data_IF_166084950154
#
_entry.id   IF_166084950154
#
_cell.length_a   1.000
_cell.length_b   1.000
_cell.length_c   1.000
_cell.angle_alpha   90.00
_cell.angle_beta   90.00
_cell.angle_gamma   90.00
#
_symmetry.space_group_name_H-M   'P 1'
#
loop_
_entity.id
_entity.type
_entity.pdbx_description
1 polymer ?
#
# COMPACT_ATOMS: atom_id res chain seq x y z
N UNK A 1 -16.09 4.62 26.70
CA UNK A 1 -14.97 4.59 25.53
C UNK A 1 -14.68 3.50 24.77
N UNK A 2 -14.83 2.26 25.33
CA UNK A 2 -14.91 0.98 24.09
C UNK A 2 -16.00 1.33 23.21
N UNK A 3 -17.36 2.06 22.89
CA UNK A 3 -18.13 1.78 21.64
C UNK A 3 -17.36 2.47 20.26
N UNK A 4 -16.27 3.53 20.88
CA UNK A 4 -15.71 3.54 19.75
C UNK A 4 -14.57 3.11 19.10
N UNK A 5 -14.49 1.52 19.78
CA UNK A 5 -13.51 0.71 19.00
C UNK A 5 -14.55 -0.15 18.14
N UNK A 6 -15.55 0.06 18.67
CA UNK A 6 -16.14 -1.29 17.60
C UNK A 6 -16.67 -0.21 16.35
N UNK A 7 -16.93 0.33 16.19
CA UNK A 7 -17.14 1.40 15.18
C UNK A 7 -16.06 1.05 13.78
N UNK A 8 -14.71 1.14 14.51
CA UNK A 8 -13.31 0.98 13.80
C UNK A 8 -13.30 0.08 13.40
N UNK A 9 -13.69 -1.08 13.44
CA UNK A 9 -14.07 -2.53 12.93
C UNK A 9 -14.68 -2.49 12.31
N UNK A 10 -15.54 -1.92 11.83
CA UNK A 10 -16.82 -1.79 10.56
C UNK A 10 -16.00 -1.11 9.31
N UNK A 11 -14.93 0.09 9.71
CA UNK A 11 -14.23 0.46 8.19
C UNK A 11 -13.87 -0.41 7.69
N UNK A 12 -12.66 -1.94 8.69
CA UNK A 12 -12.17 -2.84 8.12
C UNK A 12 -13.02 -3.82 7.08
N UNK A 13 -14.26 -4.05 7.59
CA UNK A 13 -15.37 -4.52 7.01
C UNK A 13 -15.99 -4.27 5.44
N UNK A 14 -16.06 -2.61 5.51
CA UNK A 14 -16.27 -1.77 4.39
C UNK A 14 -15.51 -2.09 3.11
N UNK A 15 -13.98 -1.97 3.61
CA UNK A 15 -13.09 -2.60 2.43
C UNK A 15 -13.15 -4.00 1.54
N UNK A 16 -13.49 -5.09 1.89
CA UNK A 16 -13.19 -6.50 2.20
C UNK A 16 -14.90 -7.03 2.10
N UNK A 17 -16.47 -6.35 2.01
CA UNK A 17 -17.45 -7.05 1.63
C UNK A 17 -17.95 -7.16 0.53
N UNK A 18 -18.08 -7.58 -0.70
CA UNK A 18 -18.94 -8.13 -1.88
C UNK A 18 -19.31 -9.56 -1.90
N UNK A 19 -20.82 -10.16 -1.72
CA UNK A 19 -21.56 -11.09 -2.10
C UNK A 19 -20.73 -11.91 -3.00
N UNK A 20 -20.84 -12.73 -4.21
CA UNK A 20 -21.12 -13.84 -4.75
C UNK A 20 -20.48 -15.04 -5.08
N UNK A 21 -20.88 -15.30 -5.55
CA UNK A 21 -20.72 -17.13 -5.32
C UNK A 21 -19.82 -17.90 -5.81
N UNK A 22 -18.40 -18.11 -5.59
CA UNK A 22 -17.16 -18.78 -6.04
C UNK A 22 -16.99 -19.97 -4.97
N UNK A 23 -16.67 -21.20 -4.78
CA UNK A 23 -16.49 -21.84 -4.25
C UNK A 23 -14.92 -22.20 -3.67
N UNK A 24 -14.39 -21.59 -4.00
CA UNK A 24 -12.90 -21.47 -3.52
C UNK A 24 -13.05 -19.73 -2.11
N UNK A 25 -14.08 -18.95 -1.98
CA UNK A 25 -13.31 -18.14 -1.44
C UNK A 25 -13.54 -18.00 0.39
N UNK A 26 -13.96 -18.66 1.14
CA UNK A 26 -13.92 -18.94 2.39
C UNK A 26 -12.48 -18.55 2.78
N UNK A 27 -11.26 -18.74 2.16
CA UNK A 27 -10.37 -18.20 2.92
C UNK A 27 -9.78 -16.84 2.36
N UNK A 28 -10.38 -16.65 1.40
CA UNK A 28 -10.52 -14.85 0.96
C UNK A 28 -11.12 -14.12 1.99
N UNK A 29 -12.29 -14.48 2.18
CA UNK A 29 -13.31 -13.87 2.72
C UNK A 29 -12.93 -13.89 4.68
N UNK A 30 -12.23 -15.09 5.01
CA UNK A 30 -11.95 -15.03 5.57
C UNK A 30 -10.56 -13.95 6.60
N UNK A 31 -9.14 -14.19 5.86
CA UNK A 31 -8.55 -13.17 5.94
C UNK A 31 -8.61 -12.08 5.87
N UNK A 32 -9.46 -11.63 4.51
CA UNK A 32 -10.48 -9.96 4.27
C UNK A 32 -11.29 -9.65 5.35
N UNK A 33 -11.71 -10.30 5.94
CA UNK A 33 -12.37 -10.13 7.55
C UNK A 33 -12.40 -10.57 9.08
N UNK A 34 -11.27 -11.10 8.97
CA UNK A 34 -10.02 -11.12 9.96
C UNK A 34 -8.56 -10.51 10.37
N UNK A 35 -8.04 -9.73 9.05
CA UNK A 35 -6.85 -9.00 9.10
C UNK A 35 -7.75 -7.89 10.11
N UNK A 36 -6.43 -7.88 11.05
CA UNK A 36 -6.27 -6.20 11.77
C UNK A 36 -5.23 -5.59 11.10
N UNK A 37 -4.95 -4.24 11.72
CA UNK A 37 -4.32 -3.18 11.67
C UNK A 37 -2.38 -3.48 11.54
N UNK A 38 -2.46 -4.35 12.74
CA UNK A 38 -1.17 -5.11 13.47
C UNK A 38 -0.74 -6.17 12.18
N UNK A 39 -1.88 -7.15 11.82
CA UNK A 39 -1.09 -7.71 10.72
C UNK A 39 -0.58 -7.62 9.32
N UNK A 40 -1.58 -6.72 8.97
CA UNK A 40 -0.63 -5.95 7.94
C UNK A 40 0.82 -4.67 8.40
N UNK A 41 0.50 -4.11 9.41
CA UNK A 41 2.08 -3.64 9.52
C UNK A 41 3.14 -4.46 9.84
N UNK A 42 3.06 -5.53 10.91
CA UNK A 42 3.59 -6.67 10.83
C UNK A 42 3.87 -8.16 9.64
N UNK A 43 3.58 -7.77 8.39
CA UNK A 43 3.38 -8.19 7.20
C UNK A 43 3.16 -10.12 7.38
N UNK A 44 2.18 -9.71 8.14
CA UNK A 44 1.75 -11.35 8.57
C UNK A 44 -0.13 -11.91 7.81
N UNK A 45 -0.29 -11.31 6.76
CA UNK A 45 -1.38 -11.64 6.02
C UNK A 45 -0.79 -13.06 5.56
N UNK A 46 0.10 -13.52 4.96
CA UNK A 46 1.03 -14.21 4.17
C UNK A 46 0.03 -13.88 3.07
N UNK A 47 -0.04 -13.53 2.08
CA UNK A 47 -0.57 -12.90 0.81
C UNK A 47 0.77 -12.60 -0.36
N UNK A 48 0.63 -12.88 -1.37
CA UNK A 48 1.46 -12.84 -2.43
C UNK A 48 2.05 -11.47 -2.51
N UNK A 49 3.76 -10.76 -2.66
CA UNK A 49 3.75 -9.39 -2.75
C UNK A 49 3.39 -9.31 -4.67
N UNK A 50 3.00 -8.01 -4.69
CA UNK A 50 2.75 -7.71 -6.26
C UNK A 50 3.58 -6.65 -6.56
N UNK A 51 5.12 -6.93 -6.66
CA UNK A 51 6.03 -5.87 -6.74
C UNK A 51 6.00 -4.79 -8.21
N UNK A 52 5.32 -5.77 -9.38
CA UNK A 52 5.37 -5.74 -10.17
C UNK A 52 4.16 -4.47 -10.63
N UNK A 53 3.01 -4.98 -10.13
CA UNK A 53 1.77 -4.59 -10.12
C UNK A 53 1.86 -3.15 -9.67
N UNK A 54 2.48 -2.56 -8.95
CA UNK A 54 3.10 -1.89 -7.75
C UNK A 54 4.07 -0.53 -8.79
N UNK A 55 4.67 -1.04 -9.55
CA UNK A 55 5.83 -0.43 -10.30
C UNK A 55 5.02 0.23 -11.45
N UNK A 56 4.48 -1.05 -12.22
CA UNK A 56 3.74 -0.46 -13.43
C UNK A 56 2.63 0.38 -13.53
N UNK A 57 1.68 0.19 -12.13
CA UNK A 57 0.79 1.18 -11.64
C UNK A 57 -0.87 0.94 -12.66
N UNK A 58 -0.97 -0.35 -12.71
CA UNK A 58 -2.19 -0.76 -13.59
C UNK A 58 -3.81 -0.15 -12.99
N UNK A 59 -2.96 0.37 -11.57
CA UNK A 59 -4.62 0.18 -11.21
C UNK A 59 -5.01 1.73 -11.31
N UNK A 60 -4.73 2.37 -11.30
CA UNK A 60 -5.35 4.00 -11.60
C UNK A 60 -5.55 5.00 -10.63
N UNK A 61 -6.22 4.29 -9.45
CA UNK A 61 -6.63 4.34 -8.45
C UNK A 61 -6.40 3.67 -7.24
N UNK A 62 -5.86 4.39 -6.07
CA UNK A 62 -6.16 3.83 -4.74
C UNK A 62 -7.00 2.99 -4.15
N UNK A 63 -8.56 3.08 -4.48
CA UNK A 63 -8.87 1.95 -4.68
C UNK A 63 -9.30 1.09 -5.24
N UNK A 64 -8.85 0.91 -6.36
CA UNK A 64 -8.74 0.00 -7.22
C UNK A 64 -7.45 -1.25 -7.06
N UNK A 65 -6.78 -0.45 -6.71
CA UNK A 65 -5.40 -1.36 -5.99
C UNK A 65 -5.93 -1.98 -4.57
N UNK A 66 -6.30 -1.65 -3.88
CA UNK A 66 -6.96 -1.79 -2.62
C UNK A 66 -8.33 -2.73 -2.93
N UNK A 67 -9.10 -3.08 -3.97
CA UNK A 67 -9.31 -3.80 -4.35
C UNK A 67 -9.48 -5.42 -4.79
N UNK A 68 -8.46 -5.35 -5.78
CA UNK A 68 -7.16 -5.86 -6.22
C UNK A 68 -6.37 -6.77 -5.48
N UNK A 69 -6.47 -6.57 -4.32
CA UNK A 69 -5.51 -6.93 -3.01
C UNK A 69 -6.17 -7.97 -2.64
N UNK A 70 -7.89 -8.09 -2.75
CA UNK A 70 -8.68 -9.20 -1.81
C UNK A 70 -8.24 -10.24 -2.58
N UNK A 71 -7.86 -10.25 -4.32
CA UNK A 71 -7.65 -11.50 -5.03
C UNK A 71 -6.11 -12.03 -4.94
N UNK A 72 -5.27 -11.49 -4.30
CA UNK A 72 -4.61 -11.71 -4.00
C UNK A 72 -3.89 -13.00 -3.72
N UNK A 73 -3.32 -14.10 -4.44
CA UNK A 73 -3.44 -15.50 -3.70
C UNK A 73 -2.46 -15.62 -2.33
N UNK A 74 -2.73 -16.77 -1.40
CA UNK A 74 -2.03 -16.59 -0.42
C UNK A 74 -0.91 -17.44 -0.55
N UNK A 75 0.35 -17.35 0.13
CA UNK A 75 1.78 -17.58 0.09
C UNK A 75 1.76 -19.00 1.51
N UNK A 76 0.64 -18.25 2.49
CA UNK A 76 1.04 -19.28 3.92
C UNK A 76 -0.44 -19.62 4.31
N UNK A 77 0.05 -20.35 5.68
CA UNK A 77 -1.31 -20.02 6.93
C UNK A 77 -1.59 -18.57 6.80
N UNK A 78 -2.26 -17.75 7.25
CA UNK A 78 -2.68 -16.27 8.11
C UNK A 78 -1.90 -16.54 9.13
N UNK A 79 -0.77 -15.28 9.89
CA UNK A 79 -0.10 -15.05 10.88
C UNK A 79 0.49 -16.36 11.10
N UNK A 80 1.12 -16.96 10.51
CA UNK A 80 2.02 -18.53 10.37
C UNK A 80 3.68 -17.86 10.48
N UNK A 81 3.85 -16.84 10.07
CA UNK A 81 5.12 -16.49 9.48
C UNK A 81 5.28 -14.89 8.94
N UNK A 82 6.10 -14.60 9.09
CA UNK A 82 6.74 -12.97 8.42
C UNK A 82 6.91 -13.26 6.90
N UNK A 83 6.12 -12.34 5.95
CA UNK A 83 6.38 -12.54 4.71
C UNK A 83 6.15 -11.32 4.10
N UNK A 84 7.52 -10.41 3.96
CA UNK A 84 7.12 -9.00 3.29
C UNK A 84 6.71 -8.81 2.19
N UNK A 85 5.88 -7.92 2.00
CA UNK A 85 4.74 -7.70 1.19
C UNK A 85 4.50 -6.25 1.09
N UNK A 86 5.76 -5.44 -0.23
CA UNK A 86 4.91 -4.14 0.06
C UNK A 86 3.54 -3.42 -0.06
N UNK A 87 3.11 -4.54 -0.75
CA UNK A 87 1.06 -4.12 -1.34
C UNK A 87 1.17 -3.64 0.23
N UNK A 88 0.51 -3.98 1.31
CA UNK A 88 0.05 -3.70 2.85
C UNK A 88 0.82 -2.41 3.55
N UNK A 89 1.19 -1.77 3.03
CA UNK A 89 1.72 -0.73 3.31
C UNK A 89 0.56 0.47 2.89
N UNK A 90 0.15 0.17 1.64
CA UNK A 90 -1.14 1.30 1.37
C UNK A 90 -1.91 1.01 2.26
N UNK A 91 -3.20 -0.16 2.33
CA UNK A 91 -3.86 -0.30 3.44
C UNK A 91 -3.93 0.17 4.80
N UNK A 92 -2.46 0.09 5.07
CA UNK A 92 -2.24 0.25 6.21
C UNK A 92 -2.40 2.49 6.37
N UNK A 93 -1.78 2.52 5.59
CA UNK A 93 -2.19 3.99 5.05
C UNK A 93 -3.75 5.13 4.89
N UNK A 94 -4.13 4.03 4.33
CA UNK A 94 -5.47 4.06 3.87
C UNK A 94 -6.48 4.15 5.44
N UNK A 95 -6.26 3.59 6.22
CA UNK A 95 -6.53 3.64 7.39
C UNK A 95 -6.23 4.26 8.28
N UNK A 96 -4.88 4.64 8.61
CA UNK A 96 -4.55 5.83 9.14
C UNK A 96 -5.42 7.09 8.76
N UNK A 97 -5.03 7.20 7.07
CA UNK A 97 -5.63 8.81 6.77
C UNK A 97 -7.23 8.40 7.31
N UNK A 98 -8.30 7.64 6.77
CA UNK A 98 -9.58 7.34 7.37
C UNK A 98 -9.65 7.82 9.21
N UNK A 99 -8.98 7.68 9.65
CA UNK A 99 -8.59 7.65 11.32
C UNK A 99 -8.68 9.21 11.57
N UNK A 100 -7.71 9.50 10.34
CA UNK A 100 -7.14 10.95 11.38
C UNK A 100 -8.70 11.80 10.64
N UNK A 101 -9.44 11.64 9.66
CA UNK A 101 -9.93 12.12 8.81
C UNK A 101 -9.32 13.48 7.52
N UNK A 102 -8.44 12.35 6.92
CA UNK A 102 -7.00 13.14 6.22
C UNK A 102 -6.64 12.37 5.77
N UNK A 103 -6.03 12.71 4.51
CA UNK A 103 -5.19 11.77 3.56
C UNK A 103 -3.71 11.68 4.24
N UNK A 104 -3.06 10.44 3.82
CA UNK A 104 -1.86 10.01 4.49
C UNK A 104 -0.73 10.77 4.21
N UNK A 105 -0.89 11.40 2.86
CA UNK A 105 -0.33 12.11 2.54
C UNK A 105 -0.03 13.91 3.03
N UNK A 106 -0.76 13.98 3.19
CA UNK A 106 -0.98 15.19 4.29
C UNK A 106 -0.55 15.16 5.58
N UNK A 107 -1.15 14.05 5.84
CA UNK A 107 -0.33 14.21 7.43
C UNK A 107 1.32 13.83 7.48
N UNK A 108 1.99 12.58 6.52
CA UNK A 108 3.24 12.73 6.22
C UNK A 108 3.92 14.15 5.41
N UNK A 109 3.35 14.87 5.25
CA UNK A 109 4.14 16.12 4.64
C UNK A 109 3.78 16.97 6.03
N UNK A 110 2.75 16.78 6.93
CA UNK A 110 2.90 17.51 8.08
C UNK A 110 3.72 17.45 9.13
N UNK A 111 3.95 15.89 9.44
CA UNK A 111 5.12 15.19 9.93
C UNK A 111 6.41 15.68 9.58
N UNK A 112 6.86 15.52 8.02
CA UNK A 112 8.34 16.23 7.69
C UNK A 112 8.11 17.64 7.93
N UNK A 113 7.45 18.53 8.30
CA UNK A 113 7.26 19.82 8.61
C UNK A 113 7.87 19.86 9.91
N UNK A 114 7.25 19.11 10.77
CA UNK A 114 6.94 19.09 12.29
C UNK A 114 8.53 18.41 13.01
N UNK A 115 8.85 17.80 11.99
CA UNK A 115 10.48 17.12 12.51
C UNK A 115 12.16 17.71 11.94
N UNK A 116 11.22 18.70 10.85
CA UNK A 116 12.71 19.78 10.48
C UNK A 116 12.77 19.09 9.08
N UNK A 117 12.58 18.18 8.52
CA UNK A 117 12.56 17.62 7.26
C UNK A 117 12.35 18.21 6.09
N UNK A 118 12.30 19.72 6.09
CA UNK A 118 12.06 20.64 4.83
C UNK A 118 12.57 20.01 3.26
N UNK A 119 12.87 19.54 3.19
CA UNK A 119 13.45 19.42 1.72
C UNK A 119 12.96 17.70 1.14
N UNK A 120 12.12 17.35 2.33
CA UNK A 120 11.75 15.80 1.94
C UNK A 120 10.31 15.92 1.28
N UNK A 121 9.72 15.31 -0.11
CA UNK A 121 8.93 15.56 -0.33
C UNK A 121 8.36 14.05 -0.83
N UNK A 122 7.19 13.71 -0.98
CA UNK A 122 6.18 12.87 -1.50
C UNK A 122 5.96 13.22 -3.14
N UNK A 123 6.76 12.04 -3.49
CA UNK A 123 6.82 11.59 -5.27
C UNK A 123 5.41 11.31 -5.69
N UNK A 124 4.86 12.56 -6.90
CA UNK A 124 3.56 12.26 -7.26
C UNK A 124 3.99 12.32 -8.82
N UNK A 125 3.03 11.55 -9.69
CA UNK A 125 2.93 11.04 -11.08
C UNK A 125 3.05 12.30 -11.96
N UNK A 126 2.48 13.55 -11.09
CA UNK A 126 2.15 14.93 -12.13
C UNK A 126 3.69 15.66 -11.71
N UNK A 127 4.68 14.88 -11.04
CA UNK A 127 5.97 15.43 -10.88
C UNK A 127 6.81 15.65 -12.03
N UNK A 128 7.68 17.12 -12.43
CA UNK A 128 8.62 16.86 -12.87
C UNK A 128 9.54 16.10 -12.88
N UNK A 129 9.44 15.03 -13.17
CA UNK A 129 11.02 13.47 -13.19
C UNK A 129 12.01 13.74 -13.56
N UNK A 130 12.14 14.60 -14.73
CA UNK A 130 13.46 15.21 -15.60
C UNK A 130 14.46 16.20 -14.72
N UNK A 131 13.22 16.93 -14.44
CA UNK A 131 14.15 18.55 -14.20
C UNK A 131 14.08 18.35 -12.27
N UNK A 132 13.62 17.87 -11.45
CA UNK A 132 13.34 17.79 -10.26
C UNK A 132 14.67 18.38 -9.62
N UNK A 133 14.61 19.43 -9.01
CA UNK A 133 16.31 20.37 -8.26
C UNK A 133 16.07 19.29 -7.33
N UNK A 134 17.52 19.08 -6.91
CA UNK A 134 18.38 18.28 -5.60
C UNK A 134 17.97 16.67 -5.94
N UNK A 135 16.68 15.96 -6.94
CA UNK A 135 16.73 14.71 -7.42
C UNK A 135 18.25 14.03 -8.15
N UNK A 136 18.62 13.35 -7.18
CA UNK A 136 19.56 12.30 -8.04
C UNK A 136 19.00 11.72 -9.42
N UNK A 137 19.90 11.52 -10.43
CA UNK A 137 19.51 10.28 -11.73
C UNK A 137 19.38 8.78 -11.52
N UNK A 138 18.51 8.43 -11.29
CA UNK A 138 18.25 6.86 -11.43
C UNK A 138 18.93 6.04 -12.15
N UNK A 139 19.91 5.11 -11.92
CA UNK A 139 20.62 3.98 -12.98
C UNK A 139 20.24 2.73 -12.19
N UNK A 140 20.34 1.77 -13.64
CA UNK A 140 20.12 0.46 -12.57
C UNK A 140 21.50 -0.64 -13.88
N UNK A 141 21.92 -1.36 -13.29
CA UNK A 141 22.72 -2.04 -13.71
C UNK A 141 22.38 -3.46 -14.94
N UNK A 142 22.96 -3.42 -15.94
CA UNK A 142 22.49 -4.54 -16.69
C UNK A 142 23.82 -4.73 -17.61
N UNK A 143 24.68 -5.95 -17.54
CA UNK A 143 25.37 -6.84 -18.15
C UNK A 143 26.56 -6.31 -17.68
N UNK A 144 26.63 -5.94 -16.34
CA UNK A 144 27.75 -4.71 -16.04
C UNK A 144 28.34 -3.10 -16.30
N UNK A 145 27.12 -3.05 -17.00
CA UNK A 145 26.69 -1.43 -17.23
C UNK A 145 26.12 -0.63 -16.38
N UNK A 146 25.90 0.18 -16.37
CA UNK A 146 25.10 1.39 -15.61
C UNK A 146 24.56 1.75 -16.94
N UNK A 147 22.94 1.38 -16.65
CA UNK A 147 22.06 2.39 -17.60
C UNK A 147 20.85 3.02 -17.04
N UNK A 148 21.05 4.64 -17.37
CA UNK A 148 20.42 5.56 -16.90
C UNK A 148 19.09 4.92 -17.14
N UNK A 149 18.36 4.68 -15.92
CA UNK A 149 16.28 4.54 -15.93
C UNK A 149 16.15 5.73 -16.46
N UNK A 150 15.11 5.62 -17.62
CA UNK A 150 13.92 6.56 -18.22
C UNK A 150 13.22 6.95 -17.19
N UNK A 151 13.26 8.51 -17.15
CA UNK A 151 12.14 9.03 -16.13
C UNK A 151 10.81 9.11 -15.92
N UNK A 152 10.51 9.31 -17.25
CA UNK A 152 9.02 8.98 -18.13
C UNK A 152 8.26 8.05 -17.79
N UNK A 153 9.18 6.68 -17.18
CA UNK A 153 8.40 5.74 -16.85
C UNK A 153 7.73 6.07 -15.27
N UNK A 154 8.12 6.74 -14.70
CA UNK A 154 7.59 7.49 -13.56
C UNK A 154 6.17 8.09 -13.35
N UNK A 155 5.81 8.06 -15.16
CA UNK A 155 4.77 9.19 -14.96
C UNK A 155 3.38 8.08 -14.63
#
# INVERSE_FOLDING_TARGET
MERKIYEKIEISRQCFSSNGPFNGMISVTYRSESATFRDLLSHRVCLLDEDLGILVDPFGTEENFLFRQRYAPETGQFRTGFCYNGAMVTPASSIIGHLANSSFERMLTKLFTDVGMNDTTIVRKTDDHVNMRNRSAPYYQKEGLLCRLNPELLK
#
